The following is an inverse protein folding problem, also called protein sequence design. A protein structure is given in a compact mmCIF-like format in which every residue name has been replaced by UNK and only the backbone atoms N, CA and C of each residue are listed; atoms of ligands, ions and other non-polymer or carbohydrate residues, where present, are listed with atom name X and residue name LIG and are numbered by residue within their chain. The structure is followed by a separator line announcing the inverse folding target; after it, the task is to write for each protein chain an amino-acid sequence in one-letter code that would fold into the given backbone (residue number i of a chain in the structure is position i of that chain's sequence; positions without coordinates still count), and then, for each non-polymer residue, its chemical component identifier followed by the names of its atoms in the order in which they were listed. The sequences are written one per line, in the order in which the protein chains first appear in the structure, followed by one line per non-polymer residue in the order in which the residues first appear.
data_IF_548025795469
#
_entry.id   IF_548025795469
#
_cell.length_a   1.000
_cell.length_b   1.000
_cell.length_c   1.000
_cell.angle_alpha   90.00
_cell.angle_beta   90.00
_cell.angle_gamma   90.00
#
_symmetry.space_group_name_H-M   'P 1'
#
loop_
_entity.id
_entity.type
_entity.pdbx_description
1 polymer ?
#
# COMPACT_ATOMS: atom_id res chain seq x y z
N UNK A 1 -16.64 9.23 10.88
CA UNK A 1 -17.22 10.48 10.00
C UNK A 1 -16.33 11.91 10.32
N UNK A 2 -16.24 11.84 11.78
CA UNK A 2 -14.84 13.38 11.63
C UNK A 2 -13.31 13.26 10.79
N UNK A 3 -12.94 11.90 11.39
CA UNK A 3 -11.56 12.28 10.96
C UNK A 3 -11.61 11.85 9.13
N UNK A 4 -12.44 11.19 8.56
CA UNK A 4 -12.24 11.69 7.04
C UNK A 4 -13.26 12.74 6.79
N UNK A 5 -13.77 13.59 7.30
CA UNK A 5 -14.10 15.06 6.99
C UNK A 5 -12.65 15.82 7.46
N UNK A 6 -12.37 15.82 8.45
CA UNK A 6 -11.26 16.48 8.91
C UNK A 6 -9.60 16.27 7.60
N UNK A 7 -9.36 15.42 7.60
CA UNK A 7 -7.90 14.89 6.61
C UNK A 7 -8.40 15.25 4.87
N UNK A 8 -10.21 15.34 4.75
CA UNK A 8 -10.47 15.40 3.00
C UNK A 8 -9.97 13.73 2.88
N UNK A 9 -10.13 12.76 2.94
CA UNK A 9 -10.02 11.60 2.60
C UNK A 9 -10.81 10.89 1.90
N UNK A 10 -10.86 10.54 0.69
CA UNK A 10 -11.61 10.06 -0.32
C UNK A 10 -12.51 8.94 0.68
N UNK A 11 -13.61 8.66 0.20
CA UNK A 11 -14.78 7.61 0.63
C UNK A 11 -15.20 7.61 -0.41
N UNK A 12 -15.86 5.80 -0.46
CA UNK A 12 -16.68 5.44 -1.32
C UNK A 12 -18.13 5.82 -1.34
N UNK A 13 -18.15 7.15 -1.10
CA UNK A 13 -19.95 7.80 -1.17
C UNK A 13 -20.95 6.99 -0.12
N UNK A 14 -20.24 6.09 0.96
CA UNK A 14 -20.69 5.31 1.93
C UNK A 14 -20.34 6.33 3.19
N UNK A 15 -19.49 6.68 3.10
CA UNK A 15 -19.17 7.32 4.48
C UNK A 15 -17.54 6.60 4.90
N UNK A 16 -16.82 5.52 4.36
CA UNK A 16 -15.87 4.57 4.37
C UNK A 16 -14.55 5.32 3.63
N UNK A 17 -13.87 4.70 4.69
CA UNK A 17 -12.31 5.45 4.22
C UNK A 17 -11.67 4.29 3.42
N UNK A 18 -11.13 4.52 2.48
CA UNK A 18 -10.03 3.45 2.05
C UNK A 18 -8.54 4.06 2.25
N UNK A 19 -8.48 3.09 2.60
CA UNK A 19 -6.93 3.14 2.73
C UNK A 19 -5.69 1.86 1.56
N UNK A 20 -4.39 1.89 1.80
CA UNK A 20 -3.69 0.68 1.50
C UNK A 20 -2.91 0.93 2.80
N UNK A 21 -2.55 -0.42 3.25
CA UNK A 21 -1.70 -1.13 3.89
C UNK A 21 -1.05 -1.68 3.83
N UNK A 22 0.40 -2.13 4.57
CA UNK A 22 1.43 -3.16 4.22
C UNK A 22 0.54 -4.56 4.11
N UNK A 23 1.00 -5.42 3.32
CA UNK A 23 0.54 -6.63 3.46
C UNK A 23 0.68 -7.49 4.57
N UNK A 24 2.03 -7.17 5.50
CA UNK A 24 2.34 -7.45 6.91
C UNK A 24 0.85 -7.51 7.93
N UNK A 25 0.07 -6.72 7.38
CA UNK A 25 -0.82 -6.30 8.16
C UNK A 25 -1.84 -7.27 8.27
N UNK A 26 -1.95 -8.18 7.20
CA UNK A 26 -2.76 -9.14 7.73
C UNK A 26 -2.43 -10.47 8.51
N UNK A 27 -1.01 -10.48 8.72
CA UNK A 27 -0.74 -11.63 9.55
C UNK A 27 -1.35 -10.87 10.81
N UNK A 28 -1.53 -12.09 12.14
CA UNK A 28 -1.85 -12.01 12.98
C UNK A 28 -0.97 -11.55 14.18
N UNK A 29 -1.50 -11.06 15.13
CA UNK A 29 -0.35 -10.12 15.73
C UNK A 29 -0.12 -11.25 17.00
N UNK A 30 1.07 -11.30 17.52
CA UNK A 30 1.27 -12.40 18.68
C UNK A 30 0.03 -12.11 20.21
N UNK A 31 -0.11 -11.30 20.38
CA UNK A 31 -1.28 -10.66 20.92
C UNK A 31 -2.81 -11.16 21.28
N UNK A 32 -3.00 -11.35 19.72
CA UNK A 32 -4.40 -11.55 19.44
C UNK A 32 -4.83 -12.40 18.31
N UNK A 33 -5.85 -12.90 18.48
CA UNK A 33 -6.42 -13.55 16.81
C UNK A 33 -6.65 -12.89 15.82
N UNK A 34 -7.01 -11.91 15.92
CA UNK A 34 -7.25 -10.56 14.76
C UNK A 34 -5.65 -10.12 14.07
N UNK A 35 -5.96 -9.74 12.60
CA UNK A 35 -4.65 -9.21 12.36
C UNK A 35 -5.01 -8.14 11.94
N UNK A 36 -4.13 -6.88 11.77
CA UNK A 36 -4.26 -5.47 12.12
C UNK A 36 -5.48 -4.98 11.43
N UNK A 37 -5.51 -5.70 10.01
CA UNK A 37 -6.61 -5.61 8.73
C UNK A 37 -7.64 -5.40 9.42
N UNK A 38 -8.01 -6.53 9.72
CA UNK A 38 -9.33 -6.90 10.55
C UNK A 38 -9.79 -5.60 12.02
N UNK A 39 -8.57 -5.26 12.46
CA UNK A 39 -8.92 -4.15 13.54
C UNK A 39 -9.51 -2.88 12.99
N UNK A 40 -8.86 -2.86 11.36
CA UNK A 40 -8.84 -1.56 11.22
C UNK A 40 -10.33 -1.46 10.41
N UNK A 41 -10.87 -2.39 9.74
CA UNK A 41 -11.70 -2.91 8.98
C UNK A 41 -12.73 -2.85 10.34
N UNK A 42 -13.04 -3.30 11.32
CA UNK A 42 -13.99 -3.16 12.62
C UNK A 42 -14.03 -1.69 13.37
N UNK A 43 -13.48 -0.89 12.19
CA UNK A 43 -13.58 0.28 13.20
C UNK A 43 -14.00 1.65 11.40
N UNK A 44 -14.75 0.88 10.45
CA UNK A 44 -15.05 1.24 9.79
C UNK A 44 -13.78 1.69 8.76
N UNK A 45 -12.68 1.74 8.73
CA UNK A 45 -11.71 1.68 7.87
C UNK A 45 -11.32 0.87 6.97
N UNK A 46 -11.65 0.68 5.85
CA UNK A 46 -11.40 -0.17 4.84
C UNK A 46 -10.05 -0.28 4.24
N UNK A 47 -9.41 -1.17 4.50
CA UNK A 47 -7.51 -1.32 4.21
C UNK A 47 -7.26 -1.91 3.42
N UNK A 48 -6.69 -1.93 1.96
CA UNK A 48 -6.30 -2.92 1.24
C UNK A 48 -4.98 -2.87 1.38
N UNK A 49 -4.56 -4.79 1.90
CA UNK A 49 -3.12 -4.96 1.90
C UNK A 49 -2.73 -5.57 1.01
N UNK A 50 -3.19 -6.08 0.18
CA UNK A 50 -2.64 -6.58 -1.19
C UNK A 50 -2.12 -5.41 -2.20
N UNK A 51 -0.98 -4.91 -1.52
CA UNK A 51 -0.17 -4.03 -2.28
C UNK A 51 0.67 -4.82 -2.91
N UNK A 52 1.02 -4.12 -4.38
CA UNK A 52 2.10 -4.82 -5.74
C UNK A 52 3.28 -4.48 -4.41
N UNK A 53 4.75 -5.08 -3.80
CA UNK A 53 5.83 -4.78 -3.51
C UNK A 53 6.92 -4.87 -4.58
N UNK A 54 6.77 -5.22 -5.89
CA UNK A 54 7.90 -5.10 -6.83
C UNK A 54 9.02 -3.76 -6.91
N UNK A 55 9.95 -3.64 -6.45
CA UNK A 55 10.54 -2.73 -6.26
C UNK A 55 11.09 -2.23 -7.86
N UNK A 56 11.33 -2.73 -8.76
CA UNK A 56 11.85 -2.13 -9.97
C UNK A 56 10.85 -1.36 -10.70
N UNK A 57 9.78 -2.67 -11.01
CA UNK A 57 9.28 -1.94 -11.06
C UNK A 57 7.66 -1.11 -11.08
N UNK A 58 7.97 -0.76 -9.58
CA UNK A 58 7.43 0.60 -8.82
C UNK A 58 8.40 2.08 -8.89
N UNK A 59 9.77 1.54 -8.87
CA UNK A 59 10.45 3.10 -9.07
C UNK A 59 10.31 3.54 -10.85
N UNK A 60 10.65 2.28 -11.78
CA UNK A 60 10.20 2.86 -12.63
C UNK A 60 8.84 3.91 -13.39
N UNK A 61 7.60 2.96 -12.86
CA UNK A 61 6.33 3.95 -12.33
C UNK A 61 6.34 5.28 -11.44
N UNK A 62 7.12 5.40 -10.54
CA UNK A 62 7.43 6.78 -9.97
C UNK A 62 7.95 7.90 -10.85
N UNK A 63 9.27 7.25 -11.39
CA UNK A 63 10.01 8.08 -11.82
C UNK A 63 9.19 8.31 -13.39
N UNK A 64 8.03 7.42 -14.01
CA UNK A 64 7.38 7.82 -15.08
C UNK A 64 6.15 8.86 -14.59
N UNK A 65 6.18 8.30 -13.92
CA UNK A 65 4.81 9.68 -13.22
C UNK A 65 5.46 11.05 -13.02
N UNK A 66 6.64 11.21 -12.60
CA UNK A 66 7.12 12.09 -11.96
C UNK A 66 7.21 12.83 -13.52
N UNK A 67 8.21 12.52 -14.48
CA UNK A 67 8.58 12.60 -15.95
C UNK A 67 6.88 12.81 -16.94
N UNK A 68 6.33 12.17 -16.61
CA UNK A 68 4.83 12.76 -17.50
C UNK A 68 5.54 12.42 -18.85
N UNK A 69 4.33 12.62 -19.71
CA UNK A 69 4.67 12.30 -21.23
C UNK A 69 4.32 13.82 -21.72
N UNK A 70 4.97 13.77 -22.82
CA UNK A 70 5.50 14.81 -23.14
C UNK A 70 5.74 16.16 -22.36
N UNK A 71 6.29 16.05 -21.43
CA UNK A 71 6.69 16.47 -20.77
C UNK A 71 6.07 17.64 -19.34
N UNK A 72 4.66 16.30 -19.14
CA UNK A 72 3.82 17.19 -18.66
C UNK A 72 3.19 16.06 -17.16
N UNK A 73 4.11 16.52 -16.20
CA UNK A 73 3.96 15.25 -14.86
C UNK A 73 2.01 15.64 -14.86
N UNK A 74 2.47 13.71 -14.29
CA UNK A 74 1.16 13.00 -13.89
C UNK A 74 1.16 13.00 -12.45
N UNK A 75 2.46 13.21 -11.65
CA UNK A 75 2.64 12.93 -10.26
C UNK A 75 3.33 14.59 -9.30
N UNK A 76 2.61 15.08 -8.85
CA UNK A 76 2.80 16.29 -8.11
C UNK A 76 3.42 16.05 -7.10
N UNK A 77 4.39 17.08 -6.39
CA UNK A 77 4.88 17.14 -4.67
C UNK A 77 4.06 17.81 -4.30
N UNK A 78 3.65 17.88 -3.33
CA UNK A 78 3.13 19.74 -2.87
C UNK A 78 4.90 19.97 -1.91
N UNK A 79 5.12 20.99 -1.53
CA UNK A 79 6.47 21.53 -0.88
C UNK A 79 6.24 21.20 0.77
N UNK A 80 4.95 21.19 1.15
CA UNK A 80 4.53 20.94 2.68
C UNK A 80 5.12 19.26 2.59
N UNK A 81 4.86 18.46 1.75
CA UNK A 81 5.37 16.86 1.85
C UNK A 81 7.39 16.77 1.99
N UNK A 82 7.47 17.70 3.36
CA UNK A 82 8.96 17.62 3.45
C UNK A 82 9.91 16.01 3.56
N UNK A 83 9.08 15.46 4.42
CA UNK A 83 9.73 13.60 4.56
C UNK A 83 9.57 13.19 3.09
N UNK A 84 8.80 13.24 2.36
CA UNK A 84 8.92 12.47 0.83
C UNK A 84 10.25 12.90 0.02
N UNK A 85 10.27 14.62 0.30
CA UNK A 85 11.25 14.88 -0.49
C UNK A 85 12.36 15.05 -0.34
N UNK A 86 12.81 14.78 0.76
CA UNK A 86 14.01 14.55 1.99
C UNK A 86 14.43 12.98 1.25
N UNK A 87 13.44 12.27 1.40
CA UNK A 87 14.06 11.01 1.12
C UNK A 87 14.51 10.94 -0.56
N UNK A 88 13.25 11.32 -1.63
CA UNK A 88 13.35 11.47 -3.09
C UNK A 88 15.36 11.86 -3.08
N UNK A 89 15.68 13.27 -2.26
CA UNK A 89 17.09 13.65 -3.10
C UNK A 89 17.81 12.57 -2.41
N UNK A 90 17.48 12.02 -1.50
CA UNK A 90 18.75 10.66 -0.55
C UNK A 90 18.72 9.89 -1.38
N UNK A 91 17.94 9.33 -2.48
CA UNK A 91 17.40 8.09 -2.49
C UNK A 91 18.75 7.77 -4.13
N UNK A 92 19.53 7.03 -3.35
CA UNK A 92 20.57 6.55 -4.44
C UNK A 92 20.08 4.99 -4.26
N UNK A 93 21.31 4.75 -5.97
CA UNK A 93 21.66 3.32 -6.11
C UNK A 93 23.10 2.50 -4.92
N UNK A 94 22.37 1.86 -4.75
CA UNK A 94 23.44 1.19 -3.16
C UNK A 94 24.68 0.23 -4.32
N UNK A 95 25.39 -0.13 -3.18
CA UNK A 95 26.28 -1.39 -4.23
C UNK A 95 25.58 -3.08 -4.32
N UNK A 96 25.67 -3.92 -6.01
CA UNK A 96 24.47 -4.61 -6.62
C UNK A 96 23.41 -4.27 -7.48
N UNK A 97 23.64 -3.07 -7.70
CA UNK A 97 22.17 -2.52 -8.52
C UNK A 97 20.83 -2.44 -7.81
N UNK A 98 20.70 -2.53 -6.52
CA UNK A 98 19.56 -2.05 -5.34
C UNK A 98 19.67 -0.68 -4.84
N UNK A 99 19.27 -0.27 -4.63
CA UNK A 99 18.60 1.11 -3.78
C UNK A 99 19.63 0.73 -2.46
N UNK A 100 19.84 1.80 -1.81
CA UNK A 100 20.23 1.53 -0.52
C UNK A 100 19.13 1.78 0.13
N UNK A 101 18.87 0.85 1.14
CA UNK A 101 17.25 0.84 2.24
C UNK A 101 18.01 1.84 3.29
N UNK A 102 17.51 2.77 3.31
CA UNK A 102 17.85 3.87 4.40
C UNK A 102 16.91 5.39 4.18
N UNK A 103 16.18 5.24 5.48
CA UNK A 103 15.13 6.10 5.44
C UNK A 103 14.32 6.65 3.78
N UNK A 104 13.39 4.94 3.65
CA UNK A 104 12.29 4.80 2.15
C UNK A 104 11.17 4.70 2.32
N UNK A 105 10.93 5.26 3.60
CA UNK A 105 9.10 4.87 4.33
C UNK A 105 8.59 5.17 3.28
N UNK A 106 8.43 6.65 2.90
CA UNK A 106 7.63 7.95 2.25
C UNK A 106 7.67 7.34 1.03
N UNK A 107 8.49 6.62 0.34
CA UNK A 107 8.79 6.49 -0.94
C UNK A 107 8.76 5.53 -1.03
N UNK A 108 8.33 4.35 -0.22
CA UNK A 108 7.89 2.85 -0.14
C UNK A 108 6.10 3.26 -0.49
N UNK A 109 5.57 3.85 0.46
CA UNK A 109 4.04 4.19 0.77
C UNK A 109 3.95 4.83 -0.75
N UNK A 110 4.43 5.91 -1.47
CA UNK A 110 4.23 6.40 -2.84
C UNK A 110 4.13 5.20 -4.21
N UNK A 111 5.43 4.45 -3.49
CA UNK A 111 5.49 3.12 -4.73
C UNK A 111 4.19 2.36 -4.58
N UNK A 112 3.83 1.52 -3.22
CA UNK A 112 2.99 1.10 -2.99
C UNK A 112 1.36 2.02 -3.58
N UNK A 113 1.10 3.01 -3.36
CA UNK A 113 0.01 3.93 -4.10
C UNK A 113 -0.11 3.88 -5.34
N UNK A 114 1.20 4.36 -6.19
CA UNK A 114 0.82 4.16 -7.70
C UNK A 114 1.34 2.69 -8.13
N UNK A 115 1.58 1.32 -7.57
CA UNK A 115 1.40 0.69 -8.12
C UNK A 115 0.61 0.02 -7.93
N UNK A 116 -0.50 -0.18 -6.55
CA UNK A 116 -2.03 -0.80 -6.56
C UNK A 116 -3.12 0.01 -6.64
N UNK A 117 -2.80 1.49 -7.63
CA UNK A 117 -3.93 2.00 -8.25
C UNK A 117 -5.14 1.79 -7.75
N UNK A 118 -5.46 2.46 -5.83
CA UNK A 118 -6.39 2.12 -5.27
C UNK A 118 -7.69 2.84 -5.46
N UNK A 119 -7.74 3.27 -6.82
CA UNK A 119 -9.07 4.00 -7.22
C UNK A 119 -9.59 3.49 -8.05
N UNK A 120 -9.12 2.13 -8.40
CA UNK A 120 -10.15 1.39 -9.69
C UNK A 120 -11.05 0.05 -8.85
N UNK A 121 -10.79 -0.35 -7.65
CA UNK A 121 -11.58 -1.70 -6.45
C UNK A 121 -11.61 -1.04 -5.50
N UNK A 122 -12.81 -1.04 -5.24
CA UNK A 122 -12.72 -1.12 -3.47
C UNK A 122 -12.21 -2.42 -2.63
N UNK A 123 -11.38 -1.86 -1.78
CA UNK A 123 -10.83 -3.12 -0.71
C UNK A 123 -11.56 -4.03 -0.58
N UNK A 124 -11.41 -5.42 -0.72
CA UNK A 124 -11.73 -6.56 -0.31
C UNK A 124 -11.65 -6.37 1.28
N UNK A 125 -12.77 -7.17 2.19
CA UNK A 125 -12.77 -7.52 3.45
C UNK A 125 -11.71 -8.25 3.13
N UNK A 126 -10.74 -8.49 4.68
CA UNK A 126 -9.70 -9.50 4.45
C UNK A 126 -10.08 -10.24 5.54
N UNK A 127 -9.96 -11.49 4.99
CA UNK A 127 -9.66 -12.97 4.68
C UNK A 127 -9.74 -12.92 6.80
N UNK A 128 -10.62 -13.88 7.36
CA UNK A 128 -10.93 -14.12 8.79
C UNK A 128 -9.47 -15.09 8.92
N UNK A 129 -8.82 -15.22 10.18
CA UNK A 129 -7.86 -16.52 10.18
C UNK A 129 -8.44 -17.59 9.22
N UNK A 130 -9.62 -18.32 10.10
CA UNK A 130 -10.38 -19.49 9.43
C UNK A 130 -10.44 -19.75 8.01
N UNK A 131 -10.96 -18.35 7.22
CA UNK A 131 -11.02 -18.58 5.86
C UNK A 131 -8.91 -18.20 5.11
N UNK A 132 -8.24 -17.98 5.47
CA UNK A 132 -6.54 -17.80 5.22
C UNK A 132 -6.68 -19.27 5.47
N UNK A 133 -6.81 -20.27 6.18
CA UNK A 133 -6.20 -21.37 6.83
C UNK A 133 -6.83 -22.59 5.70
N UNK A 134 -8.07 -22.35 5.53
CA UNK A 134 -8.97 -23.41 4.52
C UNK A 134 -8.25 -22.72 2.65
N UNK A 135 -8.29 -21.55 2.64
CA UNK A 135 -7.60 -21.25 1.76
C UNK A 135 -6.22 -22.24 1.12
N UNK A 136 -5.62 -22.00 2.08
CA UNK A 136 -4.15 -22.63 2.68
C UNK A 136 -4.02 -24.27 1.99
N UNK A 137 -5.05 -24.43 2.88
CA UNK A 137 -5.17 -26.08 2.56
C UNK A 137 -5.59 -26.54 0.92
N UNK A 138 -6.67 -25.46 0.71
CA UNK A 138 -6.85 -25.94 -0.43
C UNK A 138 -6.04 -25.99 -2.02
N UNK A 139 -5.11 -24.85 -1.65
CA UNK A 139 -4.27 -24.95 -2.87
C UNK A 139 -3.02 -26.34 -2.58
N UNK A 140 -3.04 -26.16 -1.44
CA UNK A 140 -1.67 -27.33 -1.08
C UNK A 140 -2.06 -28.73 -1.70
N UNK A 141 -3.35 -28.87 -1.65
CA UNK A 141 -4.24 -30.01 -2.56
C UNK A 141 -4.12 -30.41 -3.77
N UNK A 142 -3.48 -28.75 -4.72
CA UNK A 142 -3.77 -28.93 -6.09
C UNK A 142 -2.04 -29.17 -6.50
N UNK A 143 -1.21 -29.36 -5.55
CA UNK A 143 0.16 -29.81 -6.18
C UNK A 143 0.33 -30.96 -5.97
N UNK A 144 -0.53 -32.32 -5.57
CA UNK A 144 0.07 -33.35 -5.62
C UNK A 144 -1.01 -34.20 -5.99
N UNK A 145 -0.79 -33.46 -7.73
CA UNK A 145 -1.22 -34.45 -8.94
C UNK A 145 -0.40 -34.23 -9.81
#
# INVERSE_FOLDING_TARGET
KRISAALGWHTDGKGRVGALIDSAANQRTLAGSKSVSELFWERGIQVNANVNKDLFAGIARVKNALKGEGGKPRLYIFSNCVHLIRELKGYFWGTGDVPKKRDDHALDELRYYIMSKPHNAPPEKPLTAVQRDKLRLSRGRKRSV
#
